data_IF_166316840444
#
_entry.id   IF_166316840444
#
_cell.length_a   1.000
_cell.length_b   1.000
_cell.length_c   1.000
_cell.angle_alpha   90.00
_cell.angle_beta   90.00
_cell.angle_gamma   90.00
#
_symmetry.space_group_name_H-M   'P 1'
#
loop_
_entity.id
_entity.type
_entity.pdbx_description
1 polymer ?
#
# COMPACT_ATOMS: atom_id res chain seq x y z
N UNK A 1 -19.92 -52.65 -13.03
CA UNK A 1 -20.53 -51.71 -11.62
C UNK A 1 -19.45 -50.64 -11.35
N UNK A 2 -19.73 -49.46 -12.04
CA UNK A 2 -19.17 -48.52 -12.33
C UNK A 2 -18.77 -47.32 -11.13
N UNK A 3 -17.99 -47.40 -10.76
CA UNK A 3 -17.88 -45.88 -9.32
C UNK A 3 -17.62 -44.58 -9.85
N UNK A 4 -18.46 -43.58 -10.26
CA UNK A 4 -18.14 -42.15 -10.81
C UNK A 4 -17.32 -41.67 -9.08
N UNK A 5 -16.30 -41.07 -9.55
CA UNK A 5 -15.65 -40.44 -8.21
C UNK A 5 -15.98 -39.23 -8.47
N UNK A 6 -16.47 -38.58 -8.37
CA UNK A 6 -17.21 -36.62 -8.04
C UNK A 6 -16.09 -35.84 -7.80
N UNK A 7 -15.28 -35.48 -8.40
CA UNK A 7 -14.24 -34.45 -8.36
C UNK A 7 -15.19 -32.93 -8.09
N UNK A 8 -15.22 -32.61 -6.68
CA UNK A 8 -15.83 -31.60 -6.32
C UNK A 8 -15.01 -30.29 -6.52
N UNK A 9 -15.58 -29.67 -7.40
CA UNK A 9 -14.48 -28.66 -7.65
C UNK A 9 -14.64 -26.95 -6.42
N UNK A 10 -13.58 -27.38 -5.57
CA UNK A 10 -13.58 -25.83 -4.80
C UNK A 10 -13.64 -24.92 -5.40
N UNK A 11 -14.47 -24.28 -5.62
CA UNK A 11 -14.53 -23.14 -6.46
C UNK A 11 -14.40 -22.00 -5.18
N UNK A 12 -12.81 -21.39 -4.88
CA UNK A 12 -12.57 -20.50 -4.49
C UNK A 12 -13.30 -19.79 -4.75
N UNK A 13 -14.29 -18.81 -4.06
CA UNK A 13 -14.59 -17.44 -4.57
C UNK A 13 -13.76 -16.49 -3.82
N UNK A 14 -12.93 -15.65 -4.68
CA UNK A 14 -11.56 -14.36 -4.66
C UNK A 14 -13.07 -13.53 -3.98
N UNK A 15 -13.07 -13.18 -3.17
CA UNK A 15 -14.20 -12.00 -2.58
C UNK A 15 -13.33 -10.78 -2.90
N UNK A 16 -13.53 -10.29 -4.08
CA UNK A 16 -12.87 -8.82 -4.16
C UNK A 16 -13.61 -8.24 -3.00
N UNK A 17 -13.22 -7.74 -1.82
CA UNK A 17 -13.66 -6.73 -1.24
C UNK A 17 -13.35 -5.18 -2.22
N UNK A 18 -14.30 -4.99 -2.12
CA UNK A 18 -14.68 -3.99 -2.90
C UNK A 18 -15.33 -3.11 -1.80
N UNK A 19 -14.65 -2.22 -0.59
CA UNK A 19 -14.87 -1.01 -0.22
C UNK A 19 -15.63 -0.09 -0.38
N UNK A 20 -17.34 -0.34 -0.84
CA UNK A 20 -17.72 0.70 -1.09
C UNK A 20 -18.07 1.55 -0.20
N UNK A 21 -17.69 2.70 0.40
CA UNK A 21 -17.65 3.62 1.14
C UNK A 21 -18.22 4.60 0.96
N UNK A 22 -20.22 4.61 1.56
CA UNK A 22 -21.21 5.28 0.72
C UNK A 22 -20.61 6.57 1.59
N UNK A 23 -19.99 7.84 1.35
CA UNK A 23 -19.73 8.68 2.16
C UNK A 23 -20.96 9.76 0.97
N UNK A 24 -22.30 9.66 1.62
CA UNK A 24 -22.96 10.60 1.57
C UNK A 24 -22.29 12.75 1.93
N UNK A 25 -21.78 13.24 0.31
CA UNK A 25 -20.89 14.74 0.93
C UNK A 25 -20.92 14.83 -0.69
N UNK A 26 -21.65 16.46 -0.30
CA UNK A 26 -21.56 17.10 -1.12
C UNK A 26 -20.40 17.52 -1.90
N UNK A 27 -20.55 17.51 -3.15
CA UNK A 27 -19.05 17.69 -4.08
C UNK A 27 -18.79 19.37 -3.48
N UNK A 28 -17.90 19.15 -3.11
CA UNK A 28 -17.00 20.58 -2.54
C UNK A 28 -15.68 20.23 -4.35
N UNK A 29 -15.94 21.56 -4.75
CA UNK A 29 -15.03 21.37 -5.83
C UNK A 29 -13.52 21.83 -4.83
N UNK A 30 -12.51 20.74 -5.13
CA UNK A 30 -11.49 21.01 -4.31
C UNK A 30 -10.27 21.88 -5.23
N UNK A 31 -10.26 23.33 -4.82
CA UNK A 31 -9.10 24.10 -5.28
C UNK A 31 -7.09 23.20 -4.18
N UNK A 32 -7.22 22.63 -5.56
CA UNK A 32 -5.62 22.34 -5.70
C UNK A 32 -4.63 23.70 -5.55
N UNK A 33 -4.23 23.86 -4.34
CA UNK A 33 -2.98 24.38 -4.81
C UNK A 33 -1.95 23.93 -5.69
N UNK A 34 -1.50 24.66 -6.61
CA UNK A 34 0.00 23.92 -7.37
C UNK A 34 0.50 25.29 -7.40
N UNK A 35 1.94 24.97 -6.72
CA UNK A 35 3.36 25.30 -7.31
C UNK A 35 3.25 24.41 -8.35
N UNK A 36 4.38 24.75 -9.12
CA UNK A 36 5.06 23.63 -10.30
C UNK A 36 5.15 22.07 -9.92
N UNK A 37 5.48 22.26 -8.73
CA UNK A 37 6.10 20.81 -7.79
C UNK A 37 5.52 20.38 -6.89
N UNK A 38 4.39 21.00 -6.78
CA UNK A 38 3.83 21.12 -5.24
C UNK A 38 2.72 20.61 -5.42
N UNK A 39 1.71 20.11 -4.71
CA UNK A 39 0.41 19.59 -5.02
C UNK A 39 -0.17 19.32 -3.55
N UNK A 40 -1.28 20.08 -3.06
CA UNK A 40 -2.13 19.74 -1.67
C UNK A 40 -3.32 19.59 -1.65
N UNK A 41 -4.12 19.17 -0.94
CA UNK A 41 -5.22 19.46 -0.37
C UNK A 41 -5.78 19.49 0.59
N UNK A 42 -6.93 20.51 1.19
CA UNK A 42 -7.32 21.01 2.57
C UNK A 42 -7.65 19.83 2.91
N UNK A 43 -7.72 19.41 4.03
CA UNK A 43 -8.37 18.59 5.21
C UNK A 43 -9.83 18.41 5.12
N UNK A 44 -10.73 19.59 4.45
CA UNK A 44 -11.66 19.93 4.60
C UNK A 44 -12.90 19.22 5.48
N UNK A 45 -12.82 19.07 7.00
CA UNK A 45 -13.42 17.90 7.83
C UNK A 45 -13.36 16.41 7.48
N UNK A 46 -12.37 16.00 6.45
CA UNK A 46 -12.48 14.40 6.31
C UNK A 46 -11.86 13.78 7.20
N UNK A 47 -12.46 12.95 7.68
CA UNK A 47 -11.96 11.75 9.14
C UNK A 47 -11.37 10.31 8.37
N UNK A 48 -12.24 10.01 6.86
CA UNK A 48 -11.35 9.35 5.97
C UNK A 48 -10.87 9.89 4.66
N UNK A 49 -10.00 9.12 4.23
CA UNK A 49 -10.19 9.15 2.76
C UNK A 49 -9.01 8.26 1.90
N UNK A 50 -9.28 8.31 0.82
CA UNK A 50 -8.62 6.80 -0.01
C UNK A 50 -7.65 7.84 -1.41
N UNK A 51 -6.37 7.15 -1.41
CA UNK A 51 -5.36 7.62 -2.44
C UNK A 51 -5.11 6.55 -3.11
N UNK A 52 -5.24 6.93 -4.70
CA UNK A 52 -4.75 5.73 -5.69
C UNK A 52 -3.63 6.84 -6.54
N UNK A 53 -2.54 5.98 -6.94
CA UNK A 53 -1.46 6.14 -7.31
C UNK A 53 -1.55 5.58 -8.99
N UNK A 54 -1.41 6.95 -9.66
CA UNK A 54 -1.60 6.12 -11.09
C UNK A 54 -0.33 6.02 -11.94
N UNK A 55 0.29 7.32 -11.88
CA UNK A 55 1.73 7.16 -12.82
C UNK A 55 3.05 6.64 -11.96
N UNK A 56 3.38 5.81 -13.23
CA UNK A 56 4.93 5.44 -12.61
C UNK A 56 5.82 6.40 -12.14
N UNK A 57 7.01 5.69 -11.39
CA UNK A 57 7.94 7.00 -10.85
C UNK A 57 8.96 6.41 -10.26
N UNK A 58 10.49 6.52 -10.38
CA UNK A 58 11.68 5.50 -10.10
C UNK A 58 11.43 5.57 -8.50
N UNK A 59 11.12 6.84 -7.91
CA UNK A 59 10.97 6.31 -6.08
C UNK A 59 9.45 7.47 -5.73
N UNK A 60 9.11 6.20 -4.93
CA UNK A 60 7.97 6.93 -4.45
C UNK A 60 8.11 6.47 -3.00
N UNK A 61 8.08 8.10 -2.41
CA UNK A 61 8.43 8.13 -1.01
C UNK A 61 6.74 8.41 -0.42
N UNK A 62 6.07 7.65 0.89
CA UNK A 62 4.96 7.79 0.93
C UNK A 62 5.01 7.79 3.27
N UNK A 63 4.44 9.11 3.54
CA UNK A 63 4.72 9.65 4.56
C UNK A 63 3.51 9.96 5.59
N UNK A 64 3.13 9.78 6.73
CA UNK A 64 2.43 10.24 7.89
C UNK A 64 2.77 11.39 8.86
N UNK A 65 2.32 12.92 8.16
CA UNK A 65 2.36 13.35 9.67
C UNK A 65 1.40 14.51 10.05
N UNK A 66 1.36 15.64 10.84
CA UNK A 66 0.75 16.33 11.19
C UNK A 66 0.36 17.37 10.13
N UNK A 67 0.01 17.47 9.11
CA UNK A 67 -0.23 18.38 7.78
C UNK A 67 -1.13 20.03 8.70
N UNK A 68 -1.63 20.36 9.90
CA UNK A 68 -1.68 21.57 9.97
C UNK A 68 -3.05 22.18 9.40
N UNK A 69 -4.18 20.99 8.80
CA UNK A 69 -5.08 21.00 8.00
C UNK A 69 -5.02 21.09 6.73
N UNK A 70 -3.93 20.64 6.12
CA UNK A 70 -4.19 20.04 4.53
C UNK A 70 -4.24 18.52 4.61
N UNK A 71 -5.05 17.77 4.06
CA UNK A 71 -5.14 16.59 3.87
C UNK A 71 -3.96 15.79 3.28
N UNK A 72 -3.57 15.74 2.67
CA UNK A 72 -1.94 15.66 1.80
C UNK A 72 -1.72 16.80 1.12
N UNK A 73 -0.30 16.30 1.09
CA UNK A 73 0.65 17.25 0.49
C UNK A 73 2.06 16.27 -0.24
N UNK A 74 1.48 16.23 -2.45
CA UNK A 74 2.76 16.16 -2.80
C UNK A 74 3.55 16.42 -3.04
N UNK A 75 4.87 16.78 -3.75
CA UNK A 75 6.01 17.05 -3.98
C UNK A 75 6.80 15.92 -5.29
N UNK A 76 7.46 16.71 -6.18
CA UNK A 76 8.43 16.22 -7.41
C UNK A 76 9.85 17.09 -6.63
N UNK A 77 11.22 16.77 -7.16
CA UNK A 77 12.09 18.08 -6.98
C UNK A 77 12.11 18.89 -8.17
N UNK A 78 12.47 20.25 -7.93
CA UNK A 78 12.51 20.97 -8.64
C UNK A 78 12.62 21.26 -10.13
N UNK A 79 13.65 20.17 -9.95
CA UNK A 79 14.40 20.06 -11.80
C UNK A 79 13.55 18.67 -12.52
N UNK A 80 12.07 18.11 -12.05
CA UNK A 80 11.74 16.99 -12.36
C UNK A 80 11.17 17.63 -13.74
N UNK A 81 10.94 16.84 -14.78
CA UNK A 81 9.60 16.86 -16.05
C UNK A 81 8.67 16.81 -15.56
N UNK A 82 8.40 16.09 -14.37
CA UNK A 82 6.93 15.65 -13.85
C UNK A 82 6.93 16.75 -12.84
N UNK A 83 5.22 16.77 -12.82
CA UNK A 83 4.59 17.59 -12.27
C UNK A 83 3.31 16.98 -11.39
N UNK A 84 3.13 16.75 -10.32
CA UNK A 84 1.95 16.16 -9.30
C UNK A 84 0.72 16.90 -9.67
N UNK A 85 -0.21 15.82 -10.11
CA UNK A 85 -1.71 16.31 -10.31
C UNK A 85 -2.69 15.43 -9.35
N UNK A 86 -3.57 16.08 -8.40
CA UNK A 86 -4.66 15.73 -7.95
C UNK A 86 -5.68 16.23 -8.47
N UNK A 87 -6.31 14.50 -8.38
CA UNK A 87 -7.98 14.76 -8.84
C UNK A 87 -8.76 13.95 -8.56
N UNK A 88 -10.24 13.90 -8.34
CA UNK A 88 -10.93 12.88 -7.90
C UNK A 88 -11.38 13.45 -6.21
N UNK A 89 -12.17 12.50 -5.42
CA UNK A 89 -12.30 13.07 -3.99
C UNK A 89 -12.48 11.63 -3.47
N UNK A 90 -12.79 10.43 -4.26
CA UNK A 90 -13.03 9.27 -3.47
C UNK A 90 -13.04 8.03 -4.47
N UNK A 91 -11.74 7.70 -4.54
CA UNK A 91 -10.67 7.84 -4.22
C UNK A 91 -9.91 9.27 -5.04
N UNK A 92 -8.92 9.78 -4.33
CA UNK A 92 -7.84 10.97 -5.05
C UNK A 92 -7.00 10.69 -5.42
N UNK A 93 -7.25 11.02 -7.06
CA UNK A 93 -6.24 10.07 -7.82
C UNK A 93 -4.67 10.83 -8.19
N UNK A 94 -3.74 10.15 -7.57
CA UNK A 94 -2.73 11.38 -7.90
C UNK A 94 -1.77 10.66 -9.16
N UNK A 95 -1.78 11.58 -10.20
CA UNK A 95 -1.12 11.49 -11.48
C UNK A 95 -0.04 12.35 -11.67
N UNK A 96 0.83 12.09 -12.89
CA UNK A 96 1.95 12.75 -12.79
C UNK A 96 2.19 13.57 -14.41
N UNK A 97 1.69 14.85 -13.96
CA UNK A 97 2.32 15.29 -15.79
C UNK A 97 3.26 15.87 -16.40
N UNK A 98 3.83 16.04 -17.62
CA UNK A 98 4.83 16.45 -17.89
C UNK A 98 5.42 15.01 -18.32
N UNK A 99 7.02 14.79 -18.36
CA UNK A 99 7.53 13.73 -19.01
C UNK A 99 7.92 13.65 -20.79
N UNK A 100 7.67 14.84 -21.40
CA UNK A 100 7.91 14.92 -22.51
C UNK A 100 8.91 13.61 -23.40
N UNK A 101 8.69 12.67 -24.24
CA UNK A 101 9.85 12.05 -25.10
C UNK A 101 11.26 12.66 -25.78
N UNK A 102 12.01 13.90 -24.52
CA UNK A 102 13.10 14.30 -25.33
C UNK A 102 14.01 13.79 -24.12
N UNK A 103 15.24 12.93 -25.32
CA UNK A 103 15.79 12.57 -24.44
C UNK A 103 17.29 13.45 -23.65
N UNK A 104 17.50 12.57 -22.26
CA UNK A 104 18.49 12.60 -20.98
C UNK A 104 17.34 14.01 -20.14
N UNK A 105 16.54 13.48 -19.60
CA UNK A 105 15.51 13.68 -18.40
C UNK A 105 16.38 13.01 -17.08
N UNK A 106 16.53 13.23 -16.02
CA UNK A 106 17.20 12.59 -14.73
C UNK A 106 15.78 11.34 -14.37
N UNK A 107 16.09 10.01 -14.80
CA UNK A 107 15.31 9.38 -14.49
C UNK A 107 15.09 8.94 -12.96
N UNK A 108 15.87 9.68 -12.32
CA UNK A 108 15.87 9.59 -10.84
C UNK A 108 15.54 10.51 -10.06
N UNK A 109 14.39 10.41 -10.27
CA UNK A 109 13.86 11.70 -8.99
C UNK A 109 12.86 10.98 -8.19
N UNK A 110 12.13 11.47 -6.97
CA UNK A 110 11.68 10.75 -6.04
C UNK A 110 10.27 11.85 -6.22
N UNK A 111 8.98 11.14 -5.94
CA UNK A 111 7.90 11.92 -5.42
C UNK A 111 7.36 11.46 -3.84
N UNK A 112 7.53 12.55 -3.54
CA UNK A 112 7.17 12.34 -1.70
C UNK A 112 5.79 12.66 -1.83
N UNK A 113 4.87 12.05 -0.82
CA UNK A 113 3.87 11.99 -0.80
C UNK A 113 3.84 12.11 0.60
N UNK A 114 2.97 13.14 1.58
CA UNK A 114 2.43 13.42 3.07
C UNK A 114 1.47 13.61 3.13
N UNK A 115 0.59 12.65 3.96
CA UNK A 115 -0.60 11.96 4.15
C UNK A 115 -0.82 12.79 5.53
N UNK A 116 -2.06 13.39 6.02
CA UNK A 116 -2.68 13.59 7.27
C UNK A 116 -2.44 12.45 8.36
N UNK A 117 -1.98 12.63 9.33
CA UNK A 117 -2.53 11.69 10.71
C UNK A 117 -3.63 11.86 10.92
N UNK A 118 -4.11 12.78 10.88
CA UNK A 118 -5.95 12.79 11.52
C UNK A 118 -6.65 12.06 11.02
N UNK A 119 -6.37 11.56 9.32
CA UNK A 119 -7.21 10.72 8.67
C UNK A 119 -7.07 9.43 8.35
N UNK A 120 -7.50 8.25 8.24
CA UNK A 120 -7.61 6.56 8.23
C UNK A 120 -7.50 6.63 6.69
N UNK A 121 -6.68 6.36 6.46
CA UNK A 121 -6.21 6.47 4.73
C UNK A 121 -6.79 4.71 4.02
N UNK A 122 -7.11 4.66 3.53
CA UNK A 122 -6.57 3.38 2.20
C UNK A 122 -6.00 4.00 0.89
N UNK A 123 -4.93 3.05 0.73
CA UNK A 123 -4.22 3.05 -0.25
C UNK A 123 -4.01 2.38 -0.91
N UNK A 124 -3.89 2.64 -2.76
CA UNK A 124 -4.10 1.99 -4.01
C UNK A 124 -2.71 2.50 -4.72
N UNK A 125 -1.58 1.37 -4.43
CA UNK A 125 -0.31 1.79 -5.43
C UNK A 125 -0.40 1.06 -6.79
N UNK A 126 -1.18 1.95 -8.27
CA UNK A 126 -1.62 1.17 -8.89
C UNK A 126 -0.68 1.14 -10.34
N UNK A 127 0.33 2.13 -9.88
CA UNK A 127 1.09 2.00 -10.77
C UNK A 127 2.98 1.42 -10.73
N UNK A 128 3.79 1.49 -11.75
CA UNK A 128 4.79 0.54 -11.17
C UNK A 128 6.36 1.60 -10.96
N UNK A 129 6.80 1.13 -9.64
CA UNK A 129 8.04 1.59 -9.29
C UNK A 129 9.28 1.31 -8.97
N UNK A 130 10.13 1.32 -9.42
CA UNK A 130 11.54 0.73 -8.57
C UNK A 130 11.56 0.99 -7.73
N UNK A 131 10.95 1.48 -6.38
CA UNK A 131 11.33 1.91 -5.33
C UNK A 131 9.60 2.75 -4.63
N UNK A 132 9.32 1.70 -3.91
CA UNK A 132 8.59 2.49 -3.16
C UNK A 132 8.43 1.89 -1.80
N UNK A 133 8.99 3.45 -0.96
CA UNK A 133 8.61 3.15 0.61
C UNK A 133 7.91 3.88 1.57
N UNK A 134 7.27 3.64 2.39
CA UNK A 134 6.11 4.01 2.84
C UNK A 134 5.84 4.05 4.51
N UNK A 135 6.33 4.68 5.02
CA UNK A 135 6.15 5.27 6.95
C UNK A 135 4.81 5.70 6.97
N UNK A 136 4.13 5.03 7.13
CA UNK A 136 2.34 4.93 7.57
C UNK A 136 2.84 4.56 9.07
N UNK A 137 3.84 4.37 9.82
CA UNK A 137 3.71 4.31 11.64
C UNK A 137 3.05 5.51 12.23
N UNK A 138 3.22 6.60 11.91
CA UNK A 138 2.86 7.85 12.34
C UNK A 138 0.77 7.82 11.87
N UNK A 139 0.25 7.07 11.74
CA UNK A 139 -1.29 7.13 10.73
C UNK A 139 -1.92 6.29 11.30
N UNK A 140 -3.37 6.42 10.81
CA UNK A 140 -4.21 4.80 10.47
C UNK A 140 -4.66 4.85 9.24
N UNK A 141 -4.48 3.48 8.66
CA UNK A 141 -4.55 2.57 8.01
C UNK A 141 -5.71 1.94 7.61
N UNK A 142 -6.18 1.84 6.56
CA UNK A 142 -8.07 0.86 6.54
C UNK A 142 -7.51 -0.09 5.68
N UNK A 143 -6.58 -0.05 5.43
CA UNK A 143 -6.53 -0.99 3.77
C UNK A 143 -5.39 -0.96 2.75
N UNK A 144 -4.85 -1.72 2.12
CA UNK A 144 -3.75 -0.88 1.21
C UNK A 144 -3.32 -2.23 -0.16
N UNK A 145 -3.64 -2.17 -0.92
CA UNK A 145 -3.10 -2.30 -2.34
C UNK A 145 -2.07 -2.19 -2.88
N UNK A 146 -1.63 -3.05 -3.96
CA UNK A 146 0.00 -2.60 -4.59
C UNK A 146 -0.56 -3.89 -5.30
N UNK A 147 -1.30 -3.36 -6.97
CA UNK A 147 -2.04 -3.72 -7.75
C UNK A 147 -0.80 -3.57 -9.12
N UNK A 148 0.18 -2.86 -9.15
CA UNK A 148 1.55 -2.79 -10.18
C UNK A 148 2.79 -3.58 -9.09
N UNK A 149 3.49 -3.56 -10.18
CA UNK A 149 4.92 -3.71 -10.18
C UNK A 149 6.09 -3.52 -9.31
N UNK A 150 6.76 -3.71 -8.39
CA UNK A 150 7.84 -2.68 -7.83
C UNK A 150 9.29 -3.74 -7.93
N UNK A 151 10.35 -3.03 -7.91
CA UNK A 151 11.65 -4.05 -7.68
C UNK A 151 11.99 -3.94 -5.89
N UNK A 152 11.09 -3.00 -5.69
CA UNK A 152 11.81 -3.16 -3.86
C UNK A 152 10.28 -2.16 -3.35
N UNK A 153 9.77 -3.18 -2.27
CA UNK A 153 8.66 -2.22 -1.66
C UNK A 153 8.87 -2.59 0.03
N UNK A 154 9.13 -1.18 0.22
CA UNK A 154 9.27 -0.95 1.70
C UNK A 154 8.17 -0.46 2.42
N UNK A 155 7.44 -1.08 3.41
CA UNK A 155 6.26 -0.81 3.92
C UNK A 155 6.45 -0.92 5.65
N UNK A 156 6.53 -0.12 6.73
CA UNK A 156 6.56 0.29 7.63
C UNK A 156 4.67 0.50 7.71
N UNK A 157 3.97 -0.30 8.72
CA UNK A 157 2.57 -0.33 8.97
C UNK A 157 2.37 0.17 10.49
N UNK A 158 1.24 0.88 10.60
CA UNK A 158 0.82 1.25 12.07
C UNK A 158 0.26 -0.01 12.73
N UNK A 159 -0.17 0.16 13.91
CA UNK A 159 -1.14 -1.05 14.68
C UNK A 159 -2.63 -0.51 14.43
N UNK A 160 -3.17 -1.61 14.02
CA UNK A 160 -4.49 -1.81 13.28
C UNK A 160 -5.36 -1.83 14.17
N UNK A 161 -6.24 -1.09 14.09
CA UNK A 161 -7.81 -1.24 14.49
C UNK A 161 -8.67 -2.44 13.64
N UNK A 162 -8.57 -3.68 14.24
CA UNK A 162 -9.26 -4.99 13.68
C UNK A 162 -8.39 -5.37 12.81
N UNK A 163 -9.06 -6.16 11.38
CA UNK A 163 -8.05 -6.62 10.59
C UNK A 163 -7.46 -6.02 9.17
N UNK A 164 -6.46 -5.30 9.07
CA UNK A 164 -5.61 -4.63 8.26
C UNK A 164 -5.84 -5.45 6.99
N UNK A 165 -6.53 -5.37 6.22
CA UNK A 165 -5.92 -6.37 4.57
C UNK A 165 -4.97 -5.13 3.75
N UNK A 166 -3.92 -6.27 3.59
CA UNK A 166 -3.10 -5.71 2.36
C UNK A 166 -2.59 -6.72 1.13
N UNK A 167 -3.15 -6.67 0.47
CA UNK A 167 -3.14 -7.42 -1.17
C UNK A 167 -2.12 -6.46 -2.02
N UNK A 168 -1.56 -7.45 -2.33
CA UNK A 168 -0.33 -7.58 -3.03
C UNK A 168 -0.41 -8.33 -4.71
N UNK A 169 -1.11 -7.66 -5.52
CA UNK A 169 -1.27 -8.11 -6.96
C UNK A 169 -0.29 -8.19 -8.13
N UNK A 170 0.53 -7.05 -8.02
CA UNK A 170 1.88 -6.78 -8.69
C UNK A 170 3.08 -7.23 -8.34
N UNK A 171 4.02 -7.70 -8.92
CA UNK A 171 4.88 -8.52 -9.14
C UNK A 171 6.50 -7.55 -8.30
N UNK A 172 6.40 -8.47 -7.12
CA UNK A 172 7.90 -7.54 -6.53
C UNK A 172 9.39 -7.82 -6.22
N UNK A 173 10.10 -7.92 -6.76
CA UNK A 173 11.51 -8.34 -5.97
C UNK A 173 11.54 -8.53 -4.96
N UNK A 174 12.12 -7.47 -3.91
CA UNK A 174 11.94 -7.34 -2.47
C UNK A 174 10.39 -6.76 -2.01
N UNK A 175 10.34 -7.80 -1.03
CA UNK A 175 9.13 -6.97 -0.06
C UNK A 175 9.24 -6.85 1.11
N UNK A 176 9.79 -5.73 1.69
CA UNK A 176 10.27 -5.33 2.71
C UNK A 176 9.04 -4.75 3.52
N UNK A 177 8.41 -5.50 4.70
CA UNK A 177 7.37 -5.12 5.27
C UNK A 177 7.84 -5.09 7.05
N UNK A 178 7.15 -3.52 7.49
CA UNK A 178 7.89 -3.54 9.28
C UNK A 178 6.87 -3.41 10.01
N UNK A 179 6.23 -4.24 10.81
CA UNK A 179 5.00 -4.39 11.40
C UNK A 179 5.10 -4.09 13.02
N UNK A 180 4.07 -3.62 13.57
CA UNK A 180 4.37 -3.60 15.22
C UNK A 180 4.17 -4.93 16.14
N UNK A 181 4.91 -4.77 16.97
CA UNK A 181 5.46 -5.40 18.14
C UNK A 181 4.46 -6.47 18.34
N UNK A 182 3.91 -7.81 18.37
CA UNK A 182 2.69 -8.12 19.34
C UNK A 182 1.53 -8.21 18.65
N UNK A 183 1.39 -7.99 17.19
CA UNK A 183 0.43 -8.26 16.65
C UNK A 183 0.61 -9.06 15.33
N UNK A 184 -0.25 -9.99 15.13
CA UNK A 184 -0.17 -11.29 14.28
C UNK A 184 -0.62 -10.35 12.85
N UNK A 185 0.57 -11.40 12.55
CA UNK A 185 0.36 -11.20 10.81
C UNK A 185 0.07 -12.37 9.62
N UNK A 186 -0.99 -12.67 9.32
CA UNK A 186 -1.11 -14.24 8.47
C UNK A 186 -0.79 -13.70 7.31
N UNK A 187 0.09 -14.70 6.11
CA UNK A 187 0.79 -13.91 5.03
C UNK A 187 0.02 -15.24 4.36
N UNK A 188 -0.19 -15.00 3.38
CA UNK A 188 -1.17 -15.68 1.66
C UNK A 188 0.24 -15.66 0.86
N UNK A 189 1.22 -16.47 0.35
CA UNK A 189 1.81 -16.65 -0.73
C UNK A 189 1.13 -17.69 -2.12
N UNK A 190 0.62 -16.64 -2.70
CA UNK A 190 -0.35 -17.38 -3.68
C UNK A 190 0.33 -17.56 -5.05
N UNK A 191 0.70 -16.99 -5.40
CA UNK A 191 1.95 -16.76 -6.56
C UNK A 191 3.13 -17.76 -6.32
N UNK A 192 3.63 -17.84 -5.44
CA UNK A 192 4.59 -19.15 -4.74
C UNK A 192 6.26 -17.36 -4.88
N UNK A 193 6.97 -17.70 -3.67
CA UNK A 193 8.39 -16.84 -3.68
C UNK A 193 9.35 -17.82 -3.05
N UNK A 194 10.42 -17.24 -3.30
CA UNK A 194 11.60 -18.09 -3.60
C UNK A 194 12.18 -17.78 -1.99
N UNK A 195 11.71 -16.80 -1.55
CA UNK A 195 12.16 -16.55 0.30
C UNK A 195 11.24 -16.19 1.32
N UNK A 196 11.07 -16.70 1.98
CA UNK A 196 10.07 -15.89 3.33
C UNK A 196 10.66 -15.97 4.36
N UNK A 197 10.64 -14.61 5.04
CA UNK A 197 11.24 -14.42 6.44
C UNK A 197 9.79 -13.54 7.33
N UNK A 198 9.19 -14.69 8.22
CA UNK A 198 8.06 -13.62 9.36
C UNK A 198 9.02 -13.37 10.22
N UNK A 199 9.79 -13.41 10.29
CA UNK A 199 10.98 -13.11 11.80
C UNK A 199 10.65 -14.41 12.97
N UNK A 200 9.68 -15.26 12.80
CA UNK A 200 9.88 -16.16 13.17
C UNK A 200 9.84 -18.02 12.63
N UNK A 201 9.90 -17.56 11.49
CA UNK A 201 10.10 -18.70 10.39
C UNK A 201 11.11 -18.24 9.00
N UNK A 202 12.08 -18.94 8.38
CA UNK A 202 12.93 -18.52 7.33
C UNK A 202 12.21 -19.99 6.52
N UNK A 203 11.82 -19.52 5.30
CA UNK A 203 11.65 -20.85 4.15
C UNK A 203 11.90 -20.28 2.97
N UNK A 204 12.08 -21.23 2.29
CA UNK A 204 12.98 -21.35 1.00
C UNK A 204 12.19 -21.82 -0.12
N UNK A 205 11.76 -21.64 -1.29
CA UNK A 205 10.81 -22.19 -2.44
C UNK A 205 9.79 -22.36 -1.95
N UNK A 206 9.12 -21.06 -1.71
CA UNK A 206 7.80 -21.44 -0.85
C UNK A 206 6.50 -21.96 -1.92
N UNK A 207 5.85 -22.79 -2.29
CA UNK A 207 5.01 -23.11 -3.20
C UNK A 207 3.83 -22.31 -3.15
N UNK A 208 3.23 -21.79 -4.33
CA UNK A 208 1.89 -20.99 -4.74
C UNK A 208 0.60 -21.86 -3.89
N UNK A 209 0.05 -20.74 -2.78
CA UNK A 209 -1.32 -21.19 -1.94
C UNK A 209 -0.80 -21.43 -0.55
N UNK A 210 0.47 -21.66 -0.45
CA UNK A 210 0.83 -21.36 1.13
C UNK A 210 0.39 -20.18 1.73
N UNK A 211 -0.07 -20.74 3.00
CA UNK A 211 -0.47 -19.89 3.72
C UNK A 211 -0.20 -19.95 5.48
N UNK A 212 0.65 -19.14 5.81
CA UNK A 212 1.72 -18.35 7.01
C UNK A 212 0.49 -18.17 7.72
N UNK A 213 0.30 -18.67 9.00
CA UNK A 213 -0.61 -17.98 10.05
C UNK A 213 0.19 -18.30 11.74
N UNK A 214 0.48 -17.38 12.33
CA UNK A 214 0.78 -17.50 13.71
C UNK A 214 -0.10 -17.96 14.59
N UNK A 215 0.10 -18.46 15.77
CA UNK A 215 -0.77 -18.03 16.96
C UNK A 215 -1.37 -17.05 17.19
N UNK A 216 -2.55 -17.34 17.31
CA UNK A 216 -3.50 -16.55 18.32
C UNK A 216 -4.20 -15.30 16.78
N UNK A 217 -3.96 -15.84 15.43
CA UNK A 217 -3.83 -14.59 14.64
C UNK A 217 -5.87 -14.70 14.68
N UNK A 218 -6.65 -15.91 14.77
CA UNK A 218 -7.65 -16.10 14.70
C UNK A 218 -9.06 -15.27 15.82
N UNK A 219 -7.89 -15.03 16.42
CA UNK A 219 -8.53 -14.27 18.00
C UNK A 219 -7.74 -13.28 18.45
N UNK A 220 -7.18 -12.55 17.62
CA UNK A 220 -6.22 -11.69 17.90
C UNK A 220 -7.03 -10.42 17.40
N UNK A 221 -7.69 -9.30 18.23
CA UNK A 221 -8.48 -7.80 18.03
C UNK A 221 -7.75 -6.98 16.57
N UNK A 222 -6.53 -7.29 17.05
CA UNK A 222 -5.30 -6.24 15.82
C UNK A 222 -4.56 -7.48 15.25
N UNK A 223 -4.91 -7.45 13.86
CA UNK A 223 -4.06 -8.19 12.79
C UNK A 223 -3.89 -8.07 11.98
N UNK A 224 -3.03 -8.22 11.06
CA UNK A 224 -2.66 -8.16 9.73
C UNK A 224 -3.05 -9.48 8.85
N UNK A 225 -3.69 -9.16 7.94
CA UNK A 225 -4.02 -9.93 6.85
C UNK A 225 -2.86 -9.78 5.23
N UNK A 226 -2.37 -10.02 5.10
CA UNK A 226 -1.20 -9.93 3.64
C UNK A 226 -1.42 -11.34 2.96
N UNK A 227 -1.95 -10.89 2.05
CA UNK A 227 -2.76 -11.44 0.79
C UNK A 227 -1.84 -11.12 -0.57
N UNK A 228 -1.06 -11.88 -0.83
CA UNK A 228 0.12 -11.89 -2.11
C UNK A 228 -0.34 -12.92 -2.95
N UNK A 229 -1.02 -12.09 -4.19
CA UNK A 229 -1.62 -13.48 -5.21
C UNK A 229 -0.49 -13.30 -6.48
N UNK A 230 0.48 -12.24 -6.62
CA UNK A 230 1.51 -12.43 -7.28
C UNK A 230 2.75 -13.70 -6.72
N UNK A 231 3.79 -13.47 -7.35
CA UNK A 231 5.06 -14.37 -7.25
C UNK A 231 5.63 -13.00 -6.94
N UNK A 232 7.07 -13.39 -5.92
CA UNK A 232 7.52 -12.58 -5.38
C UNK A 232 9.03 -13.28 -4.64
N UNK A 233 10.08 -12.65 -4.98
CA UNK A 233 11.37 -13.10 -5.64
C UNK A 233 12.23 -13.48 -3.74
N UNK A 234 11.41 -12.19 -2.56
CA UNK A 234 11.92 -12.17 -1.55
C UNK A 234 10.36 -11.39 -0.10
N UNK A 235 10.20 -12.00 0.69
CA UNK A 235 9.15 -11.08 1.75
C UNK A 235 10.29 -11.70 2.74
N UNK A 236 10.10 -10.48 3.72
CA UNK A 236 10.74 -9.66 4.79
C UNK A 236 9.82 -9.04 6.27
N UNK A 237 9.68 -9.93 6.81
CA UNK A 237 8.45 -9.24 7.79
C UNK A 237 9.41 -9.09 9.12
N UNK A 238 9.85 -7.91 9.45
CA UNK A 238 10.04 -7.21 10.17
C UNK A 238 9.60 -6.56 11.96
N UNK A 239 10.19 -6.56 13.25
CA UNK A 239 8.97 -6.24 14.21
C UNK A 239 9.64 -4.58 14.60
N UNK A 240 8.90 -3.83 14.55
CA UNK A 240 9.19 -2.63 15.18
C UNK A 240 8.71 -2.27 16.99
N UNK A 241 9.32 -1.43 17.63
CA UNK A 241 8.88 -1.52 19.09
C UNK A 241 7.87 -0.18 19.02
N UNK A 242 6.43 0.23 19.20
CA UNK A 242 6.03 1.31 19.58
C UNK A 242 6.46 1.79 20.74
N UNK A 243 7.36 1.08 21.76
CA UNK A 243 7.87 2.36 23.12
C UNK A 243 9.14 2.47 23.13
N UNK A 244 9.78 2.57 21.51
CA UNK A 244 11.29 3.26 21.52
C UNK A 244 11.03 4.39 20.19
N UNK A 245 9.97 4.72 20.02
CA UNK A 245 10.04 6.71 19.90
C UNK A 245 10.16 6.90 20.72
N UNK A 246 11.42 7.72 20.91
CA UNK A 246 11.66 8.60 21.39
C UNK A 246 11.09 10.34 20.82
#
# INVERSE_FOLDING_TARGET
MSGLLSRRSVVIAAAAVVLAVAVGGTAYALSASSSAHVASLPLAGRSQAALKVTSGTPVLDVSIANLHGDLMRVSTPDGASVRPVLSGSAPIVLSLAGGGTTSAQSTDYTVTVVLSSSVVWSLDFAAGTQRTEADLRGGRVSGIAVTAGSDILDISLPRPSGTLPFLLEGGVSQFLISLPGGVPARVTVGGGAAYVSTGSQDLTGVAGGTVLTPPGWATATSRFDIDATSGFSRLTVTRWNPAASY
#
